data_IF_441914597888
#
_entry.id   IF_441914597888
#
_cell.length_a   1.000
_cell.length_b   1.000
_cell.length_c   1.000
_cell.angle_alpha   90.00
_cell.angle_beta   90.00
_cell.angle_gamma   90.00
#
_symmetry.space_group_name_H-M   'P 1'
#
loop_
_entity.id
_entity.type
_entity.pdbx_description
1 polymer ?
#
# COMPACT_ATOMS: atom_id res chain seq x y z
N UNK A 1 6.90 -7.03 21.61
CA UNK A 1 6.04 -7.66 20.67
C UNK A 1 4.89 -7.11 20.84
N UNK A 2 4.24 -6.83 19.52
CA UNK A 2 2.99 -6.29 19.28
C UNK A 2 1.95 -7.82 19.87
N UNK A 3 0.70 -7.52 20.54
CA UNK A 3 -0.11 -8.80 20.43
C UNK A 3 -0.46 -9.45 19.28
N UNK A 4 -0.88 -8.49 17.97
CA UNK A 4 -1.11 -8.65 16.78
C UNK A 4 0.00 -10.37 16.34
N UNK A 5 1.24 -10.18 16.40
CA UNK A 5 1.69 -11.41 16.33
C UNK A 5 1.70 -12.56 16.80
N UNK A 6 0.63 -12.61 17.81
CA UNK A 6 0.94 -13.83 18.89
C UNK A 6 -0.38 -14.55 18.17
N UNK A 7 -1.16 -14.24 17.17
CA UNK A 7 -2.79 -14.75 16.61
C UNK A 7 -2.21 -15.55 15.56
N UNK A 8 -1.20 -15.42 15.04
CA UNK A 8 -0.88 -16.31 13.68
C UNK A 8 0.71 -16.92 14.14
N UNK A 9 1.33 -17.38 15.45
CA UNK A 9 2.33 -17.70 15.23
C UNK A 9 2.55 -19.14 15.87
N UNK A 10 1.06 -19.87 16.54
CA UNK A 10 1.07 -20.97 16.72
C UNK A 10 0.72 -21.65 15.57
N UNK A 11 0.21 -21.39 14.71
CA UNK A 11 -0.61 -22.58 13.44
C UNK A 11 0.30 -23.02 13.08
N UNK A 12 -0.07 -24.52 12.37
CA UNK A 12 0.75 -25.40 11.30
C UNK A 12 0.97 -25.07 10.38
N UNK A 13 2.02 -25.33 9.92
CA UNK A 13 2.70 -25.42 8.72
C UNK A 13 1.76 -25.45 7.26
N UNK A 14 0.77 -24.50 6.69
CA UNK A 14 -0.16 -24.42 5.85
C UNK A 14 0.42 -23.43 4.89
N UNK A 15 -0.35 -23.56 3.79
CA UNK A 15 -0.37 -22.44 2.72
C UNK A 15 -0.66 -21.49 3.03
N UNK A 16 -0.63 -20.27 3.03
CA UNK A 16 -0.66 -18.96 2.99
C UNK A 16 -1.98 -18.57 2.32
N UNK A 17 -3.01 -18.52 2.81
CA UNK A 17 -4.31 -18.07 1.82
C UNK A 17 -4.97 -16.53 2.15
N UNK A 18 -6.17 -16.11 1.41
CA UNK A 18 -6.61 -14.99 1.53
C UNK A 18 -6.94 -14.31 3.08
N UNK A 19 -7.48 -15.98 3.69
CA UNK A 19 -7.48 -14.81 4.63
C UNK A 19 -6.81 -14.69 5.65
N UNK A 20 -5.39 -15.08 5.52
CA UNK A 20 -4.37 -14.88 6.38
C UNK A 20 -3.36 -13.62 6.07
N UNK A 21 -4.29 -13.05 4.51
CA UNK A 21 -3.73 -11.40 4.11
C UNK A 21 -5.03 -10.42 4.14
N UNK A 22 -6.16 -10.99 4.59
CA UNK A 22 -7.30 -10.24 5.35
C UNK A 22 -7.20 -9.67 6.63
N UNK A 23 -6.61 -10.81 7.39
CA UNK A 23 -6.17 -10.65 9.12
C UNK A 23 -4.85 -10.13 9.14
N UNK A 24 -3.93 -10.15 8.58
CA UNK A 24 -2.54 -9.04 7.99
C UNK A 24 -3.40 -7.62 8.15
N UNK A 25 -4.13 -7.59 6.72
CA UNK A 25 -4.27 -6.19 6.84
C UNK A 25 -4.91 -5.31 7.44
N UNK A 26 -6.26 -6.35 8.63
CA UNK A 26 -6.62 -5.41 9.31
C UNK A 26 -5.90 -5.49 10.66
N UNK A 27 -5.27 -6.54 11.11
CA UNK A 27 -3.82 -6.46 11.96
C UNK A 27 -3.10 -5.11 12.26
N UNK A 28 -3.24 -4.19 11.33
CA UNK A 28 -2.41 -2.78 11.37
C UNK A 28 -4.05 -1.71 11.66
N UNK A 29 -3.86 -1.45 12.89
CA UNK A 29 -4.66 -0.39 13.60
C UNK A 29 -4.65 0.75 12.43
N UNK A 30 -3.87 1.68 12.04
CA UNK A 30 -4.02 2.35 11.11
C UNK A 30 -5.27 1.83 9.87
N UNK A 31 -5.19 0.76 9.65
CA UNK A 31 -6.18 0.69 8.32
C UNK A 31 -7.46 0.82 8.77
N UNK A 32 -7.54 0.66 9.86
CA UNK A 32 -9.11 0.13 10.94
C UNK A 32 -9.56 1.95 11.15
N UNK A 33 -8.58 2.72 11.39
CA UNK A 33 -8.87 4.80 11.50
C UNK A 33 -9.43 4.71 10.16
N UNK A 34 -9.44 4.34 8.95
CA UNK A 34 -10.43 4.53 7.61
C UNK A 34 -11.24 3.79 7.23
N UNK A 35 -11.17 2.01 7.70
CA UNK A 35 -12.07 1.46 7.35
C UNK A 35 -13.25 1.54 7.96
N UNK A 36 -13.06 1.85 9.72
CA UNK A 36 -14.36 1.95 10.40
C UNK A 36 -15.11 3.15 9.91
N UNK A 37 -14.54 4.45 9.55
CA UNK A 37 -15.36 5.43 9.37
C UNK A 37 -15.95 5.68 7.90
N UNK A 38 -15.05 5.09 7.35
CA UNK A 38 -15.70 4.79 5.66
C UNK A 38 -17.42 3.62 5.68
N UNK A 39 -17.52 2.64 6.70
CA UNK A 39 -18.13 1.73 7.30
C UNK A 39 -19.50 2.54 7.39
N UNK A 40 -19.22 3.46 8.74
CA UNK A 40 -20.02 3.83 9.10
C UNK A 40 -20.68 5.77 8.36
N UNK A 41 -19.93 5.83 7.37
CA UNK A 41 -20.91 6.96 6.82
C UNK A 41 -21.38 6.05 5.31
N UNK A 42 -20.99 5.04 5.20
CA UNK A 42 -22.20 4.29 4.00
C UNK A 42 -22.94 4.01 4.61
N UNK A 43 -23.10 3.49 6.10
CA UNK A 43 -24.07 2.59 6.61
C UNK A 43 -25.13 4.09 6.90
N UNK A 44 -24.72 5.27 7.75
CA UNK A 44 -25.81 6.36 7.60
C UNK A 44 -26.28 6.69 6.36
N UNK A 45 -25.60 6.25 5.05
CA UNK A 45 -25.97 7.18 3.80
C UNK A 45 -27.49 6.02 3.65
N UNK A 46 -27.38 4.52 3.59
CA UNK A 46 -28.31 3.33 3.46
C UNK A 46 -29.11 3.81 4.84
N UNK A 47 -28.83 4.07 5.90
CA UNK A 47 -29.91 3.61 7.00
C UNK A 47 -31.11 5.05 6.31
N UNK A 48 -30.73 6.50 5.95
CA UNK A 48 -31.24 7.85 5.87
C UNK A 48 -31.93 7.40 4.91
N UNK A 49 -31.99 6.84 3.90
CA UNK A 49 -32.51 6.21 2.64
C UNK A 49 -31.54 6.60 1.92
N UNK A 50 -31.38 5.58 0.64
CA UNK A 50 -30.01 6.07 0.03
C UNK A 50 -30.40 6.36 -1.48
N UNK A 51 -30.14 7.98 -1.65
CA UNK A 51 -30.31 8.68 -2.75
C UNK A 51 -29.18 8.20 -4.02
N UNK A 52 -29.50 8.59 -5.88
CA UNK A 52 -28.37 8.33 -6.85
C UNK A 52 -27.69 9.99 -6.40
N UNK A 53 -27.67 10.88 -5.73
CA UNK A 53 -26.78 11.64 -5.17
C UNK A 53 -25.71 11.08 -4.60
N UNK A 54 -25.84 10.65 -3.40
CA UNK A 54 -24.84 9.86 -2.90
C UNK A 54 -24.35 8.71 -3.46
N UNK A 55 -24.71 8.08 -4.15
CA UNK A 55 -23.73 7.46 -5.31
C UNK A 55 -22.69 8.39 -5.97
N UNK A 56 -23.05 9.31 -6.90
CA UNK A 56 -22.54 10.48 -7.20
C UNK A 56 -21.36 10.74 -6.74
N UNK A 57 -21.68 11.38 -5.71
CA UNK A 57 -20.39 12.17 -4.57
C UNK A 57 -19.60 10.74 -4.57
N UNK A 58 -19.80 9.60 -3.72
CA UNK A 58 -19.18 8.76 -3.59
C UNK A 58 -18.09 8.10 -5.05
N UNK A 59 -18.78 7.98 -6.09
CA UNK A 59 -18.04 7.90 -7.31
C UNK A 59 -16.98 8.89 -7.59
N UNK A 60 -17.55 10.32 -7.47
CA UNK A 60 -16.48 11.38 -7.47
C UNK A 60 -15.22 11.77 -6.12
N UNK A 61 -15.51 11.42 -5.26
CA UNK A 61 -14.61 11.31 -4.14
C UNK A 61 -13.37 9.91 -4.58
N UNK A 62 -14.48 8.73 -4.88
CA UNK A 62 -13.26 8.04 -5.47
C UNK A 62 -12.55 8.18 -6.40
N UNK A 63 -12.53 8.81 -7.40
CA UNK A 63 -12.28 9.52 -8.40
C UNK A 63 -11.17 10.56 -8.44
N UNK A 64 -11.31 11.23 -7.18
CA UNK A 64 -10.76 12.23 -6.66
C UNK A 64 -9.42 11.62 -6.05
N UNK A 65 -9.69 10.86 -5.86
CA UNK A 65 -8.14 10.12 -4.96
C UNK A 65 -7.67 9.78 -5.86
N UNK A 66 -7.83 9.00 -7.02
CA UNK A 66 -6.88 8.29 -8.35
C UNK A 66 -5.68 8.91 -8.79
N UNK A 67 -6.34 10.33 -9.07
CA UNK A 67 -4.88 11.56 -8.99
C UNK A 67 -3.94 11.86 -7.75
N UNK A 68 -4.83 11.72 -6.81
CA UNK A 68 -4.07 12.17 -5.65
C UNK A 68 -3.42 11.27 -5.02
N UNK A 69 -3.43 10.09 -5.43
CA UNK A 69 -2.62 8.52 -5.16
C UNK A 69 -1.40 8.45 -6.16
N UNK A 70 -1.19 8.89 -7.47
CA UNK A 70 -0.42 9.31 -8.11
C UNK A 70 0.58 9.92 -7.82
N UNK A 71 -0.19 11.34 -7.68
CA UNK A 71 0.55 12.69 -7.51
C UNK A 71 1.31 11.97 -6.09
N UNK A 72 0.87 12.14 -5.10
CA UNK A 72 1.37 11.51 -4.00
C UNK A 72 2.87 10.65 -4.00
N UNK A 73 2.36 9.66 -4.58
CA UNK A 73 3.45 8.38 -4.92
C UNK A 73 4.84 8.66 -6.14
N UNK A 74 4.19 9.88 -7.08
CA UNK A 74 5.42 10.37 -7.56
C UNK A 74 6.13 11.50 -6.75
N UNK A 75 5.74 12.16 -6.21
CA UNK A 75 6.15 13.78 -5.74
C UNK A 75 6.42 13.94 -4.14
N UNK A 76 5.64 12.72 -3.06
CA UNK A 76 6.16 12.75 -1.81
C UNK A 76 6.79 11.18 -1.89
N UNK A 77 6.29 10.90 -2.13
CA UNK A 77 6.99 8.97 -1.88
C UNK A 77 8.25 8.69 -2.42
N UNK A 78 8.57 9.09 -3.46
CA UNK A 78 9.26 9.01 -4.45
C UNK A 78 10.78 10.45 -4.39
N UNK A 79 10.23 11.56 -3.14
CA UNK A 79 10.82 13.13 -3.40
C UNK A 79 12.40 12.51 -2.71
N UNK A 80 13.27 12.47 -3.24
CA UNK A 80 14.72 12.70 -3.93
C UNK A 80 15.63 13.92 -3.60
N UNK A 81 15.12 14.68 -3.46
CA UNK A 81 15.81 15.74 -2.61
C UNK A 81 16.45 15.66 -0.72
N UNK A 82 16.87 14.32 -0.70
CA UNK A 82 17.27 14.56 1.08
C UNK A 82 18.46 14.64 0.91
N UNK A 83 18.67 15.66 2.48
CA UNK A 83 20.15 16.59 2.81
C UNK A 83 20.74 16.02 4.25
N UNK A 84 19.83 15.64 5.00
CA UNK A 84 20.32 15.43 6.18
C UNK A 84 19.69 13.91 6.45
N UNK A 85 20.58 13.41 7.25
CA UNK A 85 20.28 12.08 7.73
C UNK A 85 18.62 11.75 8.25
N UNK A 86 18.06 12.91 8.78
CA UNK A 86 16.80 13.14 9.80
C UNK A 86 15.64 12.76 8.93
N UNK A 87 15.95 13.96 7.02
CA UNK A 87 15.14 13.52 6.33
C UNK A 87 15.06 12.09 5.61
N UNK A 88 16.35 11.48 5.84
CA UNK A 88 16.59 10.32 5.05
C UNK A 88 15.53 9.41 5.98
N UNK A 89 15.64 8.96 6.97
CA UNK A 89 15.04 8.34 8.09
C UNK A 89 13.76 8.34 7.69
N UNK A 90 13.06 9.78 8.00
CA UNK A 90 11.73 9.55 7.76
C UNK A 90 10.86 9.24 6.24
N UNK A 91 12.33 9.56 5.07
CA UNK A 91 11.34 8.95 3.81
C UNK A 91 11.91 7.53 3.97
N UNK A 92 13.31 7.06 4.26
CA UNK A 92 12.81 5.32 4.80
C UNK A 92 11.35 4.84 5.56
N UNK A 93 10.59 5.61 6.13
CA UNK A 93 10.10 4.85 7.05
C UNK A 93 8.50 5.44 6.06
N UNK A 94 9.10 6.26 5.22
CA UNK A 94 7.60 6.53 4.68
C UNK A 94 7.12 5.65 3.00
N UNK A 95 8.74 5.27 2.48
CA UNK A 95 8.49 4.73 1.22
C UNK A 95 9.97 3.91 0.94
N UNK A 96 11.29 4.64 1.29
CA UNK A 96 12.03 3.70 0.55
C UNK A 96 12.72 2.38 1.22
N UNK A 97 12.39 2.36 2.84
CA UNK A 97 12.44 0.96 3.22
C UNK A 97 11.07 0.08 2.45
N UNK A 98 10.05 0.36 1.71
CA UNK A 98 9.37 -0.28 1.22
C UNK A 98 10.38 -0.63 -0.22
N UNK A 99 10.69 0.27 -0.82
CA UNK A 99 11.25 -0.19 -2.04
C UNK A 99 13.04 -1.44 -1.36
N UNK A 100 12.92 -0.48 -0.10
CA UNK A 100 14.07 -1.58 0.09
C UNK A 100 14.56 -3.05 0.43
N UNK A 101 13.14 -3.58 1.69
CA UNK A 101 12.49 -4.66 1.77
C UNK A 101 10.98 -4.64 1.48
N UNK A 102 10.20 -5.27 -0.08
CA UNK A 102 9.31 -5.04 -0.08
C UNK A 102 8.61 -6.12 -0.01
N UNK A 103 8.85 -7.29 0.72
CA UNK A 103 8.39 -8.00 1.87
C UNK A 103 7.92 -8.09 2.67
N UNK A 104 8.47 -7.00 3.79
CA UNK A 104 7.98 -6.04 5.08
C UNK A 104 6.78 -5.36 4.85
N UNK A 105 5.64 -6.19 5.65
CA UNK A 105 4.33 -5.54 5.52
C UNK A 105 4.17 -3.79 6.37
N UNK A 106 5.37 -3.89 7.55
CA UNK A 106 5.40 -2.85 8.58
C UNK A 106 5.72 -1.74 8.00
N UNK A 107 6.63 -2.21 6.56
CA UNK A 107 7.60 -0.84 6.07
C UNK A 107 6.41 -0.28 4.53
N UNK A 108 5.42 -1.00 4.02
CA UNK A 108 4.77 -1.08 2.98
C UNK A 108 3.53 0.40 3.63
N UNK A 109 2.83 0.40 4.63
CA UNK A 109 1.66 1.33 4.78
C UNK A 109 1.72 2.52 5.11
N UNK A 110 0.97 3.58 4.50
CA UNK A 110 0.98 4.82 5.14
C UNK A 110 1.10 5.48 6.29
N UNK A 111 1.78 5.70 6.53
CA UNK A 111 2.34 6.31 8.06
C UNK A 111 0.83 7.52 8.10
N UNK A 112 0.16 7.53 9.53
CA UNK A 112 -0.38 8.17 10.05
C UNK A 112 -0.25 9.66 10.13
N UNK A 113 1.00 10.08 10.36
CA UNK A 113 1.36 11.57 10.00
C UNK A 113 1.36 12.51 8.62
N UNK A 114 1.41 11.22 7.70
CA UNK A 114 1.09 11.53 6.28
C UNK A 114 -0.52 11.35 6.18
N UNK A 115 -1.24 10.46 6.42
CA UNK A 115 -2.54 10.31 5.76
C UNK A 115 -3.76 10.95 6.48
N UNK A 116 -3.52 11.30 7.74
CA UNK A 116 -4.36 11.59 8.67
C UNK A 116 -4.46 13.07 8.30
N UNK A 117 -3.66 14.30 7.80
CA UNK A 117 -3.60 15.50 7.57
C UNK A 117 -3.98 15.57 6.09
N UNK A 118 -3.46 14.44 5.25
CA UNK A 118 -3.95 14.26 4.10
C UNK A 118 -5.73 14.23 3.62
N UNK A 119 -6.24 13.35 4.88
CA UNK A 119 -7.46 13.05 4.65
C UNK A 119 -8.10 14.05 5.39
N UNK A 120 -7.25 14.70 6.15
CA UNK A 120 -8.83 15.97 6.85
C UNK A 120 -8.64 17.17 5.81
N UNK A 121 -7.49 16.96 4.90
CA UNK A 121 -7.59 18.08 3.92
C UNK A 121 -8.66 17.85 2.72
N UNK A 122 -8.89 16.05 2.55
CA UNK A 122 -9.71 15.34 1.26
C UNK A 122 -11.34 15.81 2.05
N UNK A 123 -11.52 15.91 3.55
CA UNK A 123 -12.87 16.12 3.82
C UNK A 123 -13.23 17.58 4.16
N UNK A 124 -11.79 18.52 4.55
CA UNK A 124 -12.04 20.31 4.03
C UNK A 124 -12.51 20.19 2.74
N UNK A 125 -11.58 20.15 1.59
CA UNK A 125 -12.17 20.39 0.08
C UNK A 125 -13.14 19.75 -0.20
N UNK A 126 -14.40 18.34 0.63
CA UNK A 126 -15.58 17.87 0.05
C UNK A 126 -16.82 19.05 0.92
N UNK A 127 -15.85 19.16 2.04
CA UNK A 127 -17.43 20.58 2.98
C UNK A 127 -17.44 21.57 1.99
N UNK A 128 -16.25 22.36 1.34
CA UNK A 128 -16.05 23.27 0.35
C UNK A 128 -17.02 23.39 -0.77
N UNK A 129 -16.85 22.06 -1.59
CA UNK A 129 -17.18 22.05 -2.90
C UNK A 129 -18.42 21.50 -2.92
N UNK A 130 -18.71 21.01 -1.96
CA UNK A 130 -20.45 20.65 -2.14
C UNK A 130 -21.46 21.15 -1.32
N UNK A 131 -22.11 22.02 -1.48
CA UNK A 131 -23.21 22.53 -0.92
C UNK A 131 -23.88 21.85 0.51
N UNK A 132 -24.14 20.68 -0.10
CA UNK A 132 -24.82 19.82 1.35
C UNK A 132 -23.73 18.72 2.18
N UNK A 133 -23.98 18.98 3.08
CA UNK A 133 -23.62 18.02 4.02
C UNK A 133 -23.16 16.83 3.94
N UNK A 134 -24.23 16.24 3.42
CA UNK A 134 -24.24 14.49 3.33
C UNK A 134 -23.62 14.40 2.02
N UNK A 135 -23.61 15.31 0.91
CA UNK A 135 -23.23 15.10 -0.48
C UNK A 135 -21.66 15.08 -0.29
N UNK A 136 -20.99 15.82 0.44
CA UNK A 136 -19.51 16.28 0.99
C UNK A 136 -19.07 14.91 1.82
N UNK A 137 -19.95 14.36 3.09
CA UNK A 137 -19.72 12.64 3.65
C UNK A 137 -19.72 11.64 2.74
N UNK A 138 -20.68 11.74 1.19
CA UNK A 138 -20.94 10.88 0.55
C UNK A 138 -19.50 10.59 -0.19
N UNK A 139 -19.15 11.66 -0.75
CA UNK A 139 -17.64 12.06 -1.65
C UNK A 139 -16.54 11.91 -0.77
N UNK A 140 -16.62 12.67 0.71
CA UNK A 140 -15.76 12.02 1.74
C UNK A 140 -15.13 10.26 1.56
N UNK A 141 -16.52 9.98 1.88
CA UNK A 141 -16.69 8.28 2.13
C UNK A 141 -15.89 7.49 0.73
N UNK A 142 -16.09 7.75 -0.48
CA UNK A 142 -15.73 7.68 -1.71
C UNK A 142 -13.95 8.06 -1.26
N UNK A 143 -13.67 9.11 -1.28
CA UNK A 143 -12.17 8.99 -1.38
C UNK A 143 -11.55 7.87 0.01
N UNK A 144 -12.42 7.86 0.72
CA UNK A 144 -11.70 6.99 2.10
C UNK A 144 -11.84 5.74 1.60
N UNK A 145 -12.82 5.18 1.09
CA UNK A 145 -12.85 4.30 0.11
C UNK A 145 -11.39 3.98 -1.15
N UNK A 146 -11.36 4.70 -1.41
CA UNK A 146 -10.21 5.07 -2.45
C UNK A 146 -9.18 4.53 -1.52
N UNK A 147 -8.65 5.17 -1.22
CA UNK A 147 -7.59 4.73 -0.12
C UNK A 147 -7.40 3.58 0.87
N UNK A 148 -8.37 2.58 1.38
CA UNK A 148 -8.66 1.42 1.58
C UNK A 148 -7.99 0.27 0.45
N UNK A 149 -8.93 0.75 -0.88
CA UNK A 149 -8.54 -0.01 -1.87
C UNK A 149 -7.03 0.19 -2.80
N UNK A 150 -6.05 1.21 -2.44
CA UNK A 150 -5.04 1.40 -2.49
C UNK A 150 -4.47 0.43 -1.45
N UNK A 151 -4.34 0.93 -0.23
CA UNK A 151 -3.52 -0.16 0.67
C UNK A 151 -3.85 -1.43 0.61
N UNK A 152 -5.46 -1.89 0.40
CA UNK A 152 -5.25 -3.31 -0.14
C UNK A 152 -4.57 -3.76 -1.23
N UNK A 153 -4.99 -3.21 -2.48
CA UNK A 153 -3.98 -3.04 -3.84
C UNK A 153 -2.79 -3.60 -3.71
N UNK A 154 -2.16 -2.62 -2.65
CA UNK A 154 -0.37 -2.22 -2.77
C UNK A 154 -0.32 -4.07 -1.52
N UNK A 155 -1.21 -3.79 -0.49
CA UNK A 155 -0.56 -5.41 0.01
C UNK A 155 -0.86 -6.86 -0.63
N UNK A 156 -1.63 -6.94 -1.62
CA UNK A 156 -1.96 -7.66 -2.37
C UNK A 156 -1.13 -7.78 -3.48
N UNK A 157 -0.26 -6.67 -4.00
CA UNK A 157 1.20 -7.25 -5.03
C UNK A 157 2.07 -7.68 -4.50
N UNK A 158 2.45 -7.52 -3.05
CA UNK A 158 3.53 -7.89 -2.46
C UNK A 158 3.24 -9.32 -1.40
N UNK A 159 2.36 -9.85 -1.34
CA UNK A 159 1.84 -11.17 -0.47
C UNK A 159 1.94 -12.13 -1.77
N UNK A 160 2.22 -13.71 -1.36
CA UNK A 160 2.41 -14.96 -2.17
C UNK A 160 1.01 -15.43 -2.20
N UNK A 161 0.13 -14.66 -2.25
CA UNK A 161 -1.08 -15.17 -2.83
C UNK A 161 -1.55 -14.84 -4.41
N UNK A 162 -1.57 -15.90 -4.99
CA UNK A 162 -1.90 -15.52 -6.17
C UNK A 162 -3.31 -14.71 -7.22
N UNK A 163 -2.81 -13.68 -7.78
CA UNK A 163 -4.45 -12.73 -8.04
C UNK A 163 -5.17 -13.87 -9.23
N UNK A 164 -5.96 -13.91 -8.85
CA UNK A 164 -6.96 -14.81 -9.95
C UNK A 164 -7.74 -13.97 -10.92
N UNK A 165 -8.04 -12.99 -10.85
CA UNK A 165 -8.76 -12.25 -12.25
C UNK A 165 -7.03 -11.28 -12.78
N UNK A 166 -7.63 -10.87 -14.32
CA UNK A 166 -6.25 -10.93 -15.42
C UNK A 166 -5.78 -8.94 -15.08
N UNK A 167 -6.70 -8.56 -14.20
CA UNK A 167 -6.58 -7.09 -13.80
C UNK A 167 -5.70 -7.24 -12.36
N UNK A 168 -6.04 -8.09 -11.54
CA UNK A 168 -5.45 -7.74 -9.83
C UNK A 168 -3.65 -8.58 -10.71
N UNK A 169 -3.98 -9.24 -11.62
CA UNK A 169 -2.27 -9.91 -12.18
C UNK A 169 -1.15 -8.43 -12.66
N UNK A 170 -2.26 -8.33 -13.45
CA UNK A 170 -1.98 -7.14 -14.27
C UNK A 170 -1.30 -5.67 -13.24
N UNK A 171 -1.88 -5.79 -12.21
CA UNK A 171 -1.47 -4.66 -11.06
C UNK A 171 -0.26 -4.67 -10.74
N UNK A 172 -0.61 -6.00 -10.10
CA UNK A 172 0.72 -6.97 -9.75
C UNK A 172 2.27 -6.70 -10.38
N UNK A 173 1.81 -7.49 -11.31
CA UNK A 173 3.18 -7.16 -12.39
C UNK A 173 3.64 -5.66 -12.78
N UNK A 174 2.96 -4.83 -12.78
CA UNK A 174 3.04 -3.62 -13.02
C UNK A 174 3.98 -2.48 -11.76
N UNK A 175 3.34 -3.03 -10.35
CA UNK A 175 3.62 -2.90 -8.96
C UNK A 175 4.77 -3.42 -9.07
N UNK A 176 5.90 -4.76 -9.12
CA UNK A 176 6.50 -5.29 -9.09
C UNK A 176 7.76 -4.61 -10.41
N UNK A 177 6.99 -4.73 -11.13
CA UNK A 177 8.25 -4.09 -12.31
C UNK A 177 8.43 -2.46 -12.33
N UNK A 178 7.56 -1.57 -11.33
CA UNK A 178 8.34 -0.23 -10.43
C UNK A 178 8.84 -0.70 -9.38
N UNK A 179 9.06 -1.50 -8.67
CA UNK A 179 9.80 -2.82 -7.46
C UNK A 179 10.88 -2.79 -7.95
N UNK A 180 11.07 -3.45 -9.09
CA UNK A 180 12.31 -4.35 -9.53
C UNK A 180 12.79 -4.44 -11.06
N UNK A 181 12.27 -3.56 -11.54
CA UNK A 181 12.46 -2.72 -12.80
C UNK A 181 13.27 -1.46 -13.19
N UNK A 182 12.28 -0.29 -12.54
CA UNK A 182 12.67 0.66 -13.01
C UNK A 182 11.73 1.67 -12.07
N UNK A 183 11.30 2.57 -10.73
CA UNK A 183 11.27 3.30 -9.52
C UNK A 183 10.56 4.38 -10.56
N UNK A 184 10.92 4.82 -12.01
CA UNK A 184 10.60 5.88 -12.52
C UNK A 184 9.37 5.92 -12.94
N UNK A 185 8.90 4.25 -13.28
CA UNK A 185 7.36 3.90 -13.83
C UNK A 185 6.30 3.32 -13.11
N UNK A 186 5.22 3.25 -13.70
CA UNK A 186 3.71 1.95 -12.94
C UNK A 186 3.71 2.56 -11.93
N UNK A 187 3.93 3.38 -11.63
CA UNK A 187 3.19 4.68 -10.03
C UNK A 187 2.27 4.25 -9.47
N UNK A 188 0.78 3.93 -10.56
CA UNK A 188 -0.55 3.94 -9.77
C UNK A 188 -0.44 2.22 -9.36
N UNK A 189 -0.91 2.26 -8.56
CA UNK A 189 -1.19 1.26 -7.48
C UNK A 189 -2.86 0.35 -7.98
N UNK A 190 -3.84 1.47 -7.65
CA UNK A 190 -5.03 0.98 -7.66
C UNK A 190 -5.38 0.44 -8.84
N UNK A 191 -6.43 -0.35 -9.48
CA UNK A 191 -6.79 -0.85 -10.08
C UNK A 191 -7.12 0.37 -11.20
N UNK A 192 -8.56 0.88 -10.62
CA UNK A 192 -8.96 2.36 -11.92
C UNK A 192 -7.60 3.31 -11.79
N UNK A 193 -6.56 3.67 -11.56
CA UNK A 193 -5.97 4.21 -11.43
C UNK A 193 -4.97 4.12 -12.56
N UNK A 194 -4.45 3.44 -13.10
CA UNK A 194 -3.57 2.09 -13.80
C UNK A 194 -3.08 3.20 -15.07
N UNK A 195 -4.32 4.45 -15.88
CA UNK A 195 -4.90 4.95 -16.87
C UNK A 195 -3.75 5.98 -16.77
N UNK A 196 -3.81 6.38 -15.57
CA UNK A 196 -2.80 7.64 -14.99
C UNK A 196 -1.57 7.87 -15.29
N UNK A 197 -0.67 6.93 -15.17
CA UNK A 197 0.26 6.25 -15.40
C UNK A 197 0.41 6.24 -17.26
N UNK A 198 -0.66 5.97 -17.87
CA UNK A 198 -0.18 6.16 -19.71
C UNK A 198 -0.53 7.26 -19.84
N UNK A 199 -1.50 8.35 -19.24
CA UNK A 199 -1.51 9.91 -19.33
C UNK A 199 -0.45 11.09 -19.44
N UNK A 200 -0.18 10.28 -18.15
CA UNK A 200 1.77 11.06 -18.21
C UNK A 200 2.56 10.11 -18.35
N UNK A 201 2.82 9.38 -19.47
CA UNK A 201 3.94 8.43 -19.98
C UNK A 201 4.76 7.90 -18.77
N UNK A 202 4.27 7.68 -17.76
CA UNK A 202 4.99 6.95 -17.00
C UNK A 202 4.45 5.12 -16.58
N UNK A 203 4.01 5.13 -17.56
CA UNK A 203 3.29 3.56 -17.95
C UNK A 203 4.56 3.22 -18.98
N UNK A 204 3.97 2.05 -19.63
CA UNK A 204 4.69 1.09 -20.76
C UNK A 204 4.94 -0.12 -20.85
N UNK A 205 5.40 -0.98 -21.65
CA UNK A 205 5.38 -2.05 -21.64
C UNK A 205 7.17 -2.82 -20.38
N UNK A 206 7.12 -3.59 -19.87
CA UNK A 206 8.35 -3.46 -18.85
C UNK A 206 9.29 -3.97 -19.72
N UNK A 207 9.75 -4.56 -20.86
CA UNK A 207 10.62 -5.26 -21.92
C UNK A 207 11.54 -3.64 -22.57
N UNK A 208 10.69 -2.78 -22.49
CA UNK A 208 10.99 -1.77 -23.54
C UNK A 208 11.58 -0.10 -22.47
N UNK A 209 11.38 -0.17 -21.24
CA UNK A 209 11.60 0.30 -20.10
C UNK A 209 13.32 0.27 -19.51
N UNK A 210 13.83 1.23 -19.66
CA UNK A 210 15.65 0.74 -19.45
C UNK A 210 15.25 0.57 -17.50
N UNK A 211 16.10 -0.54 -17.55
CA UNK A 211 16.29 -1.34 -16.28
C UNK A 211 17.31 -0.27 -15.12
N UNK A 212 16.92 0.14 -14.09
CA UNK A 212 17.52 1.21 -12.97
C UNK A 212 18.46 0.26 -12.65
N UNK A 213 19.65 0.14 -13.28
CA UNK A 213 21.04 -0.22 -12.42
C UNK A 213 20.79 -1.41 -11.30
N UNK A 214 21.71 -0.54 -10.05
CA UNK A 214 21.53 -1.15 -8.64
C UNK A 214 19.80 -1.61 -8.26
N UNK A 215 18.98 -1.69 -8.57
CA UNK A 215 17.61 -1.77 -8.43
C UNK A 215 17.16 -0.98 -7.71
N UNK A 216 17.15 0.34 -7.44
CA UNK A 216 17.52 0.87 -6.00
C UNK A 216 17.39 2.52 -5.96
N UNK A 217 16.83 3.23 -7.18
CA UNK A 217 17.17 4.48 -7.16
C UNK A 217 16.86 5.47 -5.75
N UNK A 218 15.82 4.90 -5.35
CA UNK A 218 15.72 5.66 -3.76
C UNK A 218 16.79 5.56 -3.02
N UNK A 219 17.31 4.16 -2.72
CA UNK A 219 18.44 3.77 -2.12
C UNK A 219 19.51 3.93 -2.05
N UNK A 220 20.05 5.39 -2.73
CA UNK A 220 21.13 6.38 -3.38
C UNK A 220 22.90 5.58 -2.11
N UNK A 221 23.21 5.24 -2.98
CA UNK A 221 24.39 4.36 -2.50
C UNK A 221 24.31 3.28 -1.21
N UNK A 222 24.00 1.80 -1.51
CA UNK A 222 24.01 0.92 -0.50
C UNK A 222 24.72 0.82 0.40
N UNK A 223 25.34 1.19 0.32
CA UNK A 223 26.77 1.70 1.11
C UNK A 223 26.71 2.61 2.59
N UNK A 224 26.20 3.47 1.66
CA UNK A 224 25.57 4.63 2.75
C UNK A 224 25.24 4.14 4.41
N UNK A 225 25.76 5.20 5.13
CA UNK A 225 25.94 5.03 6.33
C UNK A 225 24.11 5.03 6.95
N UNK A 226 23.30 6.21 6.46
CA UNK A 226 22.48 6.52 6.81
C UNK A 226 21.19 5.21 6.09
N UNK A 227 21.80 4.60 5.42
CA UNK A 227 20.57 3.23 4.86
C UNK A 227 20.79 2.12 5.92
N UNK A 228 22.11 2.34 6.22
CA UNK A 228 22.65 1.02 7.08
C UNK A 228 22.07 1.26 9.04
N UNK A 229 21.91 2.55 9.36
CA UNK A 229 21.07 2.98 10.79
C UNK A 229 19.40 2.81 10.08
N UNK A 230 19.42 3.61 9.25
CA UNK A 230 17.96 3.09 9.21
C UNK A 230 17.51 1.75 8.98
N UNK A 231 18.25 1.08 8.43
CA UNK A 231 18.03 -0.78 8.20
C UNK A 231 17.92 -1.28 9.70
N UNK A 232 18.45 -0.87 10.58
CA UNK A 232 18.88 -1.18 11.96
C UNK A 232 17.77 -0.94 12.88
N UNK A 233 17.34 0.50 13.22
CA UNK A 233 16.48 1.32 13.25
C UNK A 233 15.30 0.61 13.16
N UNK A 234 15.02 -0.04 11.65
CA UNK A 234 13.46 -0.76 12.05
C UNK A 234 13.39 -2.18 11.70
N UNK A 235 14.92 -3.00 11.88
CA UNK A 235 14.53 -4.55 11.96
C UNK A 235 13.89 -5.27 12.94
N UNK A 236 13.72 -4.42 14.16
CA UNK A 236 12.86 -5.15 15.37
C UNK A 236 11.61 -4.42 15.40
N UNK A 237 11.08 -3.96 14.35
CA UNK A 237 9.36 -3.82 14.04
C UNK A 237 8.77 -5.22 13.22
N UNK A 238 9.52 -5.41 12.45
CA UNK A 238 9.06 -6.75 11.50
C UNK A 238 8.44 -7.55 12.12
N UNK A 239 7.23 -7.82 11.48
CA UNK A 239 6.88 -9.25 12.01
C UNK A 239 7.17 -10.57 11.86
N UNK A 240 7.94 -10.45 11.28
CA UNK A 240 8.63 -11.60 10.66
C UNK A 240 10.33 -12.00 10.66
N UNK A 241 11.17 -11.46 10.20
CA UNK A 241 12.43 -11.85 10.19
C UNK A 241 12.60 -10.07 9.50
N UNK A 242 14.46 -9.53 9.44
CA UNK A 242 14.31 -8.29 9.17
C UNK A 242 14.20 -7.95 8.04
N UNK A 243 13.87 -8.94 6.85
CA UNK A 243 14.27 -9.02 5.86
C UNK A 243 12.74 -9.40 5.23
N UNK A 244 11.51 -9.53 5.82
CA UNK A 244 10.49 -10.16 5.17
C UNK A 244 9.30 -10.53 6.33
N UNK A 245 8.20 -10.50 6.10
CA UNK A 245 7.02 -10.11 7.13
C UNK A 245 6.64 -11.77 7.02
N UNK A 246 5.92 -12.10 8.38
CA UNK A 246 5.39 -13.26 9.00
C UNK A 246 4.40 -14.12 7.80
N UNK A 247 4.02 -13.48 7.06
CA UNK A 247 3.22 -13.92 5.80
C UNK A 247 4.66 -14.52 4.88
N UNK A 248 5.37 -14.18 4.49
CA UNK A 248 6.32 -14.80 3.47
C UNK A 248 7.57 -15.49 4.48
N UNK A 249 8.04 -15.54 5.31
CA UNK A 249 8.15 -16.66 6.78
C UNK A 249 7.27 -18.12 6.41
N UNK A 250 6.23 -18.24 6.77
CA UNK A 250 5.45 -18.91 6.59
C UNK A 250 5.16 -19.47 5.48
N UNK A 251 4.76 -19.12 4.39
CA UNK A 251 5.29 -19.34 2.84
C UNK A 251 6.19 -19.93 2.49
N UNK A 252 7.45 -19.28 2.85
CA UNK A 252 8.76 -20.61 2.61
C UNK A 252 8.99 -21.63 3.61
N UNK A 253 8.36 -21.73 4.55
CA UNK A 253 8.27 -22.75 5.66
C UNK A 253 7.18 -24.13 4.99
N UNK A 254 5.90 -23.57 4.54
CA UNK A 254 5.38 -24.55 3.97
C UNK A 254 5.95 -25.61 2.70
N UNK A 255 6.20 -24.21 1.58
CA UNK A 255 6.92 -24.76 0.81
C UNK A 255 8.53 -25.86 1.23
N UNK A 256 8.95 -25.31 2.01
CA UNK A 256 9.55 -26.80 2.64
C UNK A 256 9.03 -28.07 3.22
N UNK A 257 8.07 -27.99 4.13
CA UNK A 257 7.62 -28.96 4.41
C UNK A 257 6.91 -29.59 3.37
N UNK A 258 6.69 -29.04 2.35
CA UNK A 258 5.70 -29.89 1.05
C UNK A 258 6.97 -30.91 0.24
N UNK A 259 8.43 -30.11 -0.04
CA UNK A 259 9.49 -30.16 -0.70
C UNK A 259 10.14 -32.16 0.35
N UNK A 260 10.42 -31.63 2.05
CA UNK A 260 10.26 -32.95 2.07
C UNK A 260 9.72 -34.19 2.31
N UNK A 261 8.19 -34.07 2.64
CA UNK A 261 7.06 -34.85 2.43
C UNK A 261 7.04 -35.60 0.45
N UNK A 262 7.97 -34.59 -0.18
CA UNK A 262 7.63 -35.67 -1.71
C UNK A 262 8.99 -36.36 -1.49
N UNK A 263 9.69 -36.49 -0.86
CA UNK A 263 11.18 -37.12 -0.72
C UNK A 263 10.99 -38.44 -0.11
N UNK A 264 9.76 -39.03 0.89
CA UNK A 264 10.24 -39.51 1.93
C UNK A 264 8.98 -40.59 1.10
#
# INVERSE_FOLDING_TARGET
MNESNASLAGLPARSVGMADVVRAFLSYRDNLLFVVPCAVLIGMGLATGPRWSDALWFAFGWLVFLPQEWLTHVYILHWRGIKSETSYRWMYRLHYGHHDFPKRDDLMYMPLWLTLPTTALNLVFFLWFADALRDSLAAFAGALIGYIVFEWAHLLCHVPVLAKSAMWRRIRDRHLAHHYVNERHWFSVSPPAQFIDTLFRTGGKRQDVEKTGTGKLLLEDLDNDWVQRARARFASRSSGDPTQSLIWVRHAESKRAVSRGENE
#
